data_IF_681700768611
#
_entry.id   IF_681700768611
#
_cell.length_a   1.000
_cell.length_b   1.000
_cell.length_c   1.000
_cell.angle_alpha   90.00
_cell.angle_beta   90.00
_cell.angle_gamma   90.00
#
_symmetry.space_group_name_H-M   'P 1'
#
loop_
_entity.id
_entity.type
_entity.pdbx_description
1 polymer ?
#
# COMPACT_ATOMS: atom_id res chain seq x y z
N UNK A 1 0.05 -8.34 43.39
CA UNK A 1 -0.44 -9.48 42.26
C UNK A 1 -1.76 -9.64 42.58
N UNK A 2 -3.11 -8.77 42.19
CA UNK A 2 -4.16 -9.10 42.19
C UNK A 2 -5.16 -7.88 41.63
N UNK A 3 -4.85 -7.84 40.48
CA UNK A 3 -5.64 -7.29 39.29
C UNK A 3 -5.28 -7.10 38.05
N UNK A 4 -4.55 -8.34 37.90
CA UNK A 4 -4.98 -9.17 36.29
C UNK A 4 -5.87 -10.01 36.21
N UNK A 5 -6.55 -10.83 37.23
CA UNK A 5 -8.01 -11.43 36.93
C UNK A 5 -8.97 -10.83 36.47
N UNK A 6 -10.09 -9.48 36.53
CA UNK A 6 -10.79 -8.85 35.69
C UNK A 6 -11.12 -8.71 34.11
N UNK A 7 -9.54 -8.23 33.75
CA UNK A 7 -9.48 -8.23 32.38
C UNK A 7 -9.19 -9.34 31.78
N UNK A 8 -8.73 -10.05 31.75
CA UNK A 8 -9.05 -11.50 31.02
C UNK A 8 -10.35 -11.86 30.01
N UNK A 9 -11.48 -11.93 31.16
CA UNK A 9 -12.80 -12.76 30.67
C UNK A 9 -13.08 -11.68 29.97
N UNK A 10 -13.02 -10.06 29.42
CA UNK A 10 -13.50 -9.38 28.92
C UNK A 10 -12.87 -9.55 27.48
N UNK A 11 -11.47 -9.18 27.40
CA UNK A 11 -10.72 -9.35 26.60
C UNK A 11 -10.86 -10.86 25.35
N UNK A 12 -11.03 -11.98 26.38
CA UNK A 12 -10.89 -13.37 25.49
C UNK A 12 -12.57 -13.25 24.91
N UNK A 13 -13.62 -12.73 25.55
CA UNK A 13 -15.01 -12.49 24.86
C UNK A 13 -15.15 -11.47 23.90
N UNK A 14 -14.12 -10.28 23.55
CA UNK A 14 -13.78 -9.83 23.03
C UNK A 14 -13.16 -10.63 21.50
N UNK A 15 -12.11 -11.51 21.56
CA UNK A 15 -11.50 -11.80 20.74
C UNK A 15 -12.28 -13.14 20.41
N UNK A 16 -13.30 -13.63 21.05
CA UNK A 16 -14.00 -15.07 20.51
C UNK A 16 -15.09 -14.08 19.60
N UNK A 17 -15.58 -13.04 19.82
CA UNK A 17 -16.79 -12.50 19.11
C UNK A 17 -16.25 -12.07 17.92
N UNK A 18 -15.15 -10.77 18.10
CA UNK A 18 -14.19 -10.79 16.55
C UNK A 18 -13.87 -11.80 15.59
N UNK A 19 -13.07 -13.09 16.61
CA UNK A 19 -13.18 -13.95 15.60
C UNK A 19 -14.43 -14.49 15.40
N UNK A 20 -15.60 -14.58 15.55
CA UNK A 20 -16.91 -15.17 15.20
C UNK A 20 -17.24 -14.41 13.61
N UNK A 21 -17.50 -12.96 13.75
CA UNK A 21 -17.59 -12.06 13.07
C UNK A 21 -16.56 -12.34 11.71
N UNK A 22 -15.16 -12.77 11.84
CA UNK A 22 -14.59 -12.78 10.64
C UNK A 22 -14.58 -13.94 10.38
N UNK A 23 -14.87 -14.96 11.03
CA UNK A 23 -15.05 -16.50 10.40
C UNK A 23 -16.43 -16.19 9.46
N UNK A 24 -17.89 -15.53 9.70
CA UNK A 24 -18.46 -15.65 9.40
C UNK A 24 -18.67 -14.36 7.97
N UNK A 25 -17.80 -13.84 7.81
CA UNK A 25 -16.85 -12.85 6.97
C UNK A 25 -16.13 -13.53 5.91
N UNK A 26 -15.10 -14.25 6.09
CA UNK A 26 -14.06 -14.64 5.54
C UNK A 26 -14.23 -16.13 4.86
N UNK A 27 -14.87 -17.46 6.05
CA UNK A 27 -15.22 -18.69 5.23
C UNK A 27 -15.33 -18.38 3.69
N UNK A 28 -16.76 -17.53 3.58
CA UNK A 28 -17.96 -18.11 2.38
C UNK A 28 -16.83 -17.26 0.97
N UNK A 29 -16.52 -16.27 1.66
CA UNK A 29 -15.49 -15.67 0.20
C UNK A 29 -14.14 -16.44 0.29
N UNK A 30 -13.45 -17.50 0.94
CA UNK A 30 -12.69 -17.94 0.39
C UNK A 30 -13.03 -19.02 -0.14
N UNK A 31 -14.25 -20.06 0.11
CA UNK A 31 -15.28 -20.74 -0.51
C UNK A 31 -15.60 -20.46 -1.45
N UNK A 32 -16.03 -19.44 -2.12
CA UNK A 32 -16.53 -19.11 -3.05
C UNK A 32 -15.27 -18.38 -4.51
N UNK A 33 -14.40 -18.22 -3.79
CA UNK A 33 -12.87 -17.98 -4.74
C UNK A 33 -11.67 -18.93 -4.83
N UNK A 34 -12.21 -20.12 -4.16
CA UNK A 34 -10.96 -20.99 -3.81
C UNK A 34 -9.39 -20.49 -3.16
N UNK A 35 -9.38 -19.63 -2.03
CA UNK A 35 -8.63 -18.95 -1.54
C UNK A 35 -8.07 -20.04 -0.91
N UNK A 36 -6.58 -20.58 -1.02
CA UNK A 36 -6.05 -21.44 -0.55
C UNK A 36 -5.50 -21.60 0.99
N UNK A 37 -4.94 -20.11 1.63
CA UNK A 37 -5.07 -19.77 2.50
C UNK A 37 -4.66 -17.99 2.93
N UNK A 38 -5.15 -17.51 4.22
CA UNK A 38 -5.55 -15.80 4.10
C UNK A 38 -5.16 -15.74 5.90
N UNK A 39 -4.62 -14.56 5.97
CA UNK A 39 -4.22 -13.93 7.27
C UNK A 39 -5.17 -12.45 7.70
N UNK A 40 -6.08 -12.68 8.31
CA UNK A 40 -7.01 -11.17 8.57
C UNK A 40 -5.86 -10.96 10.00
N UNK A 41 -5.49 -9.06 9.92
CA UNK A 41 -5.19 -8.61 10.94
C UNK A 41 -6.66 -7.54 11.15
N UNK A 42 -6.64 -7.37 12.88
CA UNK A 42 -7.82 -6.38 13.15
C UNK A 42 -7.32 -5.58 14.03
N UNK A 43 -7.05 -4.38 14.41
CA UNK A 43 -6.97 -3.46 15.22
C UNK A 43 -8.66 -2.79 15.77
N UNK A 44 -8.53 -2.81 17.36
CA UNK A 44 -9.62 -2.66 17.50
C UNK A 44 -8.88 -1.84 19.35
N UNK A 45 -8.95 -0.05 18.95
CA UNK A 45 -8.55 0.85 20.23
C UNK A 45 -7.26 0.76 20.44
N UNK A 46 -6.47 0.24 19.73
CA UNK A 46 -4.69 -0.36 19.57
C UNK A 46 -4.51 -1.54 19.98
N UNK A 47 -5.55 -2.44 20.00
CA UNK A 47 -5.15 -3.90 20.32
C UNK A 47 -5.27 -4.58 19.07
N UNK A 48 -4.49 -5.57 18.57
CA UNK A 48 -4.59 -6.40 17.71
C UNK A 48 -4.56 -7.54 17.70
N UNK A 49 -5.23 -8.03 16.62
CA UNK A 49 -6.26 -9.51 17.03
C UNK A 49 -5.45 -10.25 15.58
N UNK A 50 -4.85 -11.25 15.34
CA UNK A 50 -4.76 -12.38 14.22
C UNK A 50 -5.69 -13.21 14.04
N UNK A 51 -6.22 -13.71 12.79
CA UNK A 51 -6.78 -14.51 12.60
C UNK A 51 -6.20 -15.19 11.21
N UNK A 52 -5.67 -16.49 11.29
CA UNK A 52 -5.50 -17.30 9.95
C UNK A 52 -6.32 -18.32 9.54
N UNK A 53 -6.13 -18.72 8.01
CA UNK A 53 -6.77 -20.00 7.71
C UNK A 53 -6.49 -20.28 6.66
N UNK A 54 -6.31 -22.09 6.45
CA UNK A 54 -6.15 -22.94 5.31
C UNK A 54 -4.50 -22.47 5.38
N UNK A 55 -4.28 -22.73 4.66
CA UNK A 55 -2.84 -23.07 3.65
C UNK A 55 -1.90 -22.26 3.19
N UNK A 56 -0.53 -22.14 3.52
CA UNK A 56 0.61 -21.00 2.91
C UNK A 56 0.73 -21.37 1.60
N UNK A 57 1.05 -23.13 1.36
CA UNK A 57 0.90 -23.28 0.25
C UNK A 57 0.04 -25.02 -0.37
N UNK A 58 -0.29 -25.19 -0.89
CA UNK A 58 -1.67 -26.35 -1.35
C UNK A 58 -0.55 -27.31 -1.42
N UNK A 59 0.65 -27.24 -2.09
CA UNK A 59 1.73 -28.63 -2.61
C UNK A 59 2.25 -29.13 -1.52
N UNK A 60 2.76 -28.41 -0.10
CA UNK A 60 3.25 -28.89 1.11
C UNK A 60 2.10 -29.01 2.34
N UNK A 61 1.08 -28.12 2.24
CA UNK A 61 0.12 -28.39 3.41
C UNK A 61 0.25 -27.45 4.34
N UNK A 62 1.58 -26.90 4.37
CA UNK A 62 1.91 -26.36 5.38
C UNK A 62 0.65 -24.60 5.88
N UNK A 63 0.47 -24.92 7.46
CA UNK A 63 -0.26 -23.79 7.31
C UNK A 63 -0.13 -22.33 7.34
N UNK A 64 -1.47 -21.67 7.36
CA UNK A 64 -0.65 -20.08 7.30
C UNK A 64 -0.80 -19.50 8.86
N UNK A 65 0.28 -18.64 9.42
CA UNK A 65 0.91 -18.83 10.38
C UNK A 65 0.56 -17.26 10.46
N UNK A 66 0.89 -16.41 11.61
CA UNK A 66 1.40 -14.89 12.08
C UNK A 66 2.48 -14.55 11.45
N UNK A 67 3.63 -15.42 11.06
CA UNK A 67 4.48 -15.06 10.43
C UNK A 67 4.75 -15.54 8.92
N UNK A 68 3.69 -15.65 8.28
CA UNK A 68 3.69 -15.97 6.47
C UNK A 68 3.78 -14.48 6.32
N UNK A 69 4.38 -15.02 4.92
CA UNK A 69 4.92 -13.50 4.45
C UNK A 69 3.65 -13.56 2.93
N UNK A 70 3.24 -12.41 2.72
CA UNK A 70 2.15 -12.45 1.82
C UNK A 70 2.60 -11.12 0.96
N UNK A 71 2.63 -10.81 -0.58
CA UNK A 71 3.08 -10.40 -1.42
C UNK A 71 1.89 -9.17 -1.52
N UNK A 72 2.36 -7.69 -0.82
CA UNK A 72 1.07 -6.47 -0.80
C UNK A 72 0.59 -5.97 -2.07
N UNK A 73 1.21 -6.34 -3.49
CA UNK A 73 1.31 -5.96 -4.30
C UNK A 73 0.77 -4.29 -4.36
N UNK A 74 -0.31 -3.33 -4.82
CA UNK A 74 -0.07 -1.99 -4.99
C UNK A 74 -0.63 -1.74 -3.09
N UNK A 75 -0.21 -2.41 -2.24
CA UNK A 75 -0.09 -1.58 -1.11
C UNK A 75 1.46 -1.33 -0.96
N UNK A 76 2.43 -1.98 -1.37
CA UNK A 76 3.76 -1.57 -1.41
C UNK A 76 3.94 -0.03 -1.62
N UNK A 77 2.78 0.61 -2.35
CA UNK A 77 3.03 2.06 -2.58
C UNK A 77 2.46 2.74 -1.67
N UNK A 78 2.08 2.72 -0.44
CA UNK A 78 2.00 3.48 0.83
C UNK A 78 2.99 3.68 1.02
N UNK A 79 4.08 2.21 1.67
CA UNK A 79 5.44 2.31 2.33
C UNK A 79 6.28 3.73 0.86
N UNK A 80 6.22 3.92 -0.49
CA UNK A 80 6.93 4.31 -0.93
C UNK A 80 6.46 6.04 -1.19
N UNK A 81 5.11 6.37 -0.53
CA UNK A 81 4.15 7.51 -0.18
C UNK A 81 4.70 7.85 1.32
N UNK A 82 4.66 6.96 1.58
CA UNK A 82 5.60 6.91 3.74
C UNK A 82 7.37 7.44 3.27
N UNK A 83 8.29 6.68 2.40
CA UNK A 83 9.36 7.32 2.31
C UNK A 83 9.41 8.65 1.89
N UNK A 84 9.03 9.07 1.03
CA UNK A 84 8.64 10.29 -0.19
C UNK A 84 8.52 11.61 1.37
N UNK A 85 7.41 11.31 1.92
CA UNK A 85 7.05 12.13 3.06
C UNK A 85 8.16 12.30 4.10
N UNK A 86 8.69 11.03 4.39
CA UNK A 86 9.74 10.94 5.00
C UNK A 86 10.74 12.25 4.73
N UNK A 87 11.12 11.19 3.72
CA UNK A 87 12.26 12.51 2.93
C UNK A 87 12.55 13.90 2.60
N UNK A 88 11.09 14.19 2.95
CA UNK A 88 10.69 15.57 2.71
C UNK A 88 10.63 15.95 4.26
N UNK A 89 10.33 15.50 5.09
CA UNK A 89 10.43 15.95 6.57
C UNK A 89 11.90 16.19 7.25
N UNK A 90 12.76 15.16 6.73
CA UNK A 90 14.54 15.20 6.94
C UNK A 90 14.77 16.32 5.99
N UNK A 91 14.21 17.01 4.84
CA UNK A 91 14.90 17.89 3.93
C UNK A 91 15.97 17.33 3.09
N UNK A 92 15.36 16.29 2.31
CA UNK A 92 15.99 15.68 1.30
C UNK A 92 15.26 16.03 0.26
N UNK A 93 13.97 16.12 -0.14
CA UNK A 93 13.27 16.51 -1.09
C UNK A 93 12.14 17.22 -0.53
N UNK A 94 10.93 18.09 -1.72
CA UNK A 94 10.03 18.84 -1.50
C UNK A 94 8.83 18.24 -2.37
N UNK A 95 7.79 17.66 -2.05
CA UNK A 95 6.88 16.99 -2.76
C UNK A 95 6.79 18.07 -3.74
N UNK A 96 6.22 19.11 -3.89
CA UNK A 96 6.15 20.33 -4.74
C UNK A 96 7.20 20.89 -5.25
N UNK A 97 8.42 19.86 -5.24
CA UNK A 97 9.40 20.62 -6.21
C UNK A 97 9.14 19.24 -7.61
N UNK A 98 9.93 20.00 -8.51
CA UNK A 98 9.76 18.83 -9.88
C UNK A 98 10.91 17.87 -9.99
N UNK A 99 10.16 16.90 -10.88
CA UNK A 99 11.78 15.84 -11.59
C UNK A 99 12.72 16.63 -11.39
N UNK A 100 13.27 17.36 -12.17
CA UNK A 100 14.11 18.08 -13.00
C UNK A 100 15.37 18.82 -11.51
N UNK A 101 14.98 18.57 -10.90
CA UNK A 101 14.95 19.11 -9.59
C UNK A 101 16.25 18.09 -9.08
N UNK A 102 15.52 16.87 -9.22
CA UNK A 102 16.34 15.49 -8.25
C UNK A 102 16.92 14.98 -9.46
N UNK A 103 16.66 15.04 -11.05
CA UNK A 103 17.43 14.39 -11.96
C UNK A 103 17.27 15.11 -13.23
N UNK A 104 18.62 15.79 -12.96
CA UNK A 104 19.56 16.64 -14.03
C UNK A 104 19.50 16.07 -14.89
N UNK A 105 19.02 15.12 -15.63
CA UNK A 105 19.16 14.56 -16.92
C UNK A 105 17.70 14.44 -17.43
N UNK A 106 16.64 15.29 -16.54
CA UNK A 106 15.11 15.43 -17.40
C UNK A 106 14.64 16.44 -17.74
N UNK A 107 16.21 17.70 -17.64
CA UNK A 107 15.85 19.19 -17.90
C UNK A 107 15.59 19.00 -19.16
N UNK A 108 14.07 20.61 -19.45
CA UNK A 108 13.79 20.35 -20.76
C UNK A 108 12.90 19.33 -21.14
N UNK A 109 12.89 18.25 -20.55
CA UNK A 109 11.65 17.46 -21.19
C UNK A 109 10.43 17.27 -19.93
N UNK A 110 9.13 17.10 -20.31
CA UNK A 110 7.96 17.35 -19.89
C UNK A 110 8.03 16.59 -18.93
N UNK A 111 8.58 15.05 -18.72
CA UNK A 111 8.74 14.50 -17.64
C UNK A 111 9.47 15.49 -16.56
N UNK A 112 10.47 15.83 -16.81
CA UNK A 112 11.19 17.34 -16.03
C UNK A 112 10.31 18.43 -15.25
N UNK A 113 9.04 18.49 -15.89
CA UNK A 113 8.41 19.36 -15.43
C UNK A 113 7.25 18.95 -14.34
N UNK A 114 6.74 17.42 -14.02
CA UNK A 114 6.35 17.23 -13.35
C UNK A 114 6.75 17.32 -11.89
N UNK A 115 5.12 17.57 -11.20
CA UNK A 115 6.01 17.68 -9.60
C UNK A 115 5.89 16.18 -8.93
N UNK A 116 6.45 16.25 -7.76
CA UNK A 116 6.83 14.95 -7.21
C UNK A 116 5.11 14.46 -6.52
N UNK A 117 4.49 15.95 -5.83
CA UNK A 117 2.90 15.10 -5.73
C UNK A 117 2.14 14.67 -6.55
N UNK A 118 2.21 14.79 -7.80
CA UNK A 118 1.58 14.28 -8.97
C UNK A 118 2.30 13.02 -9.04
N UNK A 119 2.80 12.63 -9.37
CA UNK A 119 3.69 11.30 -9.12
C UNK A 119 2.91 10.12 -8.25
N UNK A 120 2.75 10.09 -7.43
CA UNK A 120 1.92 9.90 -6.01
C UNK A 120 0.29 10.19 -6.14
N UNK A 121 0.43 10.98 -6.49
CA UNK A 121 -1.60 11.06 -6.93
C UNK A 121 -2.25 10.80 -8.13
N UNK A 122 -0.99 9.77 -8.93
CA UNK A 122 -1.25 9.56 -10.03
C UNK A 122 -2.03 10.97 -11.33
N UNK A 123 -1.68 12.14 -11.02
CA UNK A 123 -1.46 12.94 -11.73
C UNK A 123 -1.43 13.55 -13.11
N UNK A 124 -0.02 12.87 -13.05
CA UNK A 124 1.25 13.48 -13.97
C UNK A 124 0.93 13.91 -15.46
N UNK A 125 -0.28 13.25 -15.92
CA UNK A 125 -0.51 13.89 -17.48
C UNK A 125 -0.74 12.71 -18.27
N UNK A 126 -0.98 10.96 -17.35
CA UNK A 126 -1.09 10.08 -18.79
C UNK A 126 0.31 9.14 -18.72
N UNK A 127 0.32 8.25 -17.74
CA UNK A 127 1.46 7.24 -17.93
C UNK A 127 0.91 5.51 -18.16
N UNK A 128 1.18 4.72 -19.10
CA UNK A 128 0.68 3.25 -19.32
C UNK A 128 0.33 2.39 -17.25
N UNK A 129 -0.46 1.74 -16.76
CA UNK A 129 -0.66 1.10 -16.19
C UNK A 129 0.75 0.52 -15.78
N UNK A 130 1.18 -0.18 -16.43
CA UNK A 130 2.58 -0.57 -16.37
C UNK A 130 4.09 -0.08 -17.13
N UNK A 131 5.10 -0.27 -16.62
CA UNK A 131 6.58 0.16 -17.25
C UNK A 131 6.58 -1.05 -18.35
N UNK A 132 6.49 -0.07 -19.71
CA UNK A 132 6.68 -1.05 -21.38
C UNK A 132 7.87 -2.35 -20.96
N UNK A 133 7.14 -3.31 -21.65
CA UNK A 133 7.90 -4.67 -21.82
C UNK A 133 9.13 -4.19 -22.37
N UNK A 134 9.92 -3.45 -23.24
CA UNK A 134 10.67 -3.56 -24.02
C UNK A 134 11.83 -2.22 -23.16
N UNK A 135 11.18 -1.82 -21.23
CA UNK A 135 12.20 -1.03 -20.37
C UNK A 135 12.41 -2.17 -19.51
N UNK A 136 13.88 -2.59 -19.58
CA UNK A 136 14.10 -3.80 -18.41
C UNK A 136 15.77 -3.28 -17.79
N UNK A 137 16.25 -1.86 -18.03
CA UNK A 137 17.48 -1.50 -17.30
C UNK A 137 17.14 0.14 -16.93
N UNK A 138 18.09 0.83 -15.90
CA UNK A 138 17.31 2.18 -15.56
C UNK A 138 17.71 3.04 -16.61
N UNK A 139 18.82 2.69 -17.60
CA UNK A 139 19.02 3.69 -18.89
C UNK A 139 17.83 3.50 -19.73
N UNK A 140 17.17 2.51 -20.24
CA UNK A 140 16.22 2.58 -20.86
C UNK A 140 14.54 3.12 -20.24
N UNK A 141 14.72 3.02 -19.05
CA UNK A 141 13.38 3.51 -18.14
C UNK A 141 13.79 5.06 -18.38
N UNK A 142 14.92 5.77 -18.07
CA UNK A 142 15.64 7.28 -18.21
C UNK A 142 15.48 7.94 -19.35
N UNK A 143 15.38 6.91 -20.77
CA UNK A 143 15.01 7.11 -22.22
C UNK A 143 14.07 6.99 -22.46
N UNK A 144 12.84 6.44 -22.01
CA UNK A 144 11.81 6.25 -22.25
C UNK A 144 11.24 7.51 -22.02
N UNK A 145 11.40 8.07 -20.33
CA UNK A 145 10.81 9.22 -19.56
C UNK A 145 11.38 10.72 -20.67
N UNK A 146 12.43 9.95 -21.06
CA UNK A 146 13.08 11.68 -21.70
C UNK A 146 12.10 12.15 -23.05
N UNK A 147 11.57 11.22 -23.38
CA UNK A 147 10.74 10.90 -24.63
C UNK A 147 8.90 10.75 -24.12
N UNK A 148 8.80 11.23 -23.09
CA UNK A 148 7.36 10.89 -22.61
C UNK A 148 6.81 11.94 -22.85
N UNK A 149 5.79 11.86 -23.02
CA UNK A 149 5.09 13.46 -23.54
C UNK A 149 3.57 12.93 -22.65
N UNK A 150 2.97 14.11 -22.09
CA UNK A 150 1.41 13.66 -21.60
C UNK A 150 0.37 13.56 -22.54
N UNK A 151 -0.15 13.10 -22.08
CA UNK A 151 -1.88 13.03 -22.99
C UNK A 151 -2.91 14.28 -22.73
N UNK A 152 -2.63 14.74 -21.64
CA UNK A 152 -3.55 15.36 -21.04
C UNK A 152 -2.49 16.76 -19.78
N UNK A 153 -3.25 17.60 -19.27
CA UNK A 153 -2.44 18.49 -18.33
C UNK A 153 -2.18 17.67 -16.82
N UNK A 154 -1.54 17.86 -16.55
CA UNK A 154 -0.66 17.36 -14.84
C UNK A 154 -2.29 18.05 -14.14
N UNK A 155 -2.60 17.16 -12.89
CA UNK A 155 -3.60 18.15 -12.10
C UNK A 155 -5.59 17.69 -12.58
N UNK A 156 -5.61 17.52 -14.12
CA UNK A 156 -6.82 16.90 -14.61
C UNK A 156 -7.52 16.04 -14.99
N UNK A 157 -6.80 14.98 -14.87
CA UNK A 157 -6.96 13.51 -15.28
C UNK A 157 -6.40 12.89 -13.85
N UNK A 158 -6.87 11.64 -13.29
CA UNK A 158 -6.11 10.69 -12.95
C UNK A 158 -6.16 9.44 -13.18
N UNK A 159 -4.63 8.39 -13.74
CA UNK A 159 -4.38 7.22 -14.13
C UNK A 159 -3.48 7.03 -13.71
N UNK A 160 -4.02 5.77 -12.91
CA UNK A 160 -3.52 4.74 -12.32
C UNK A 160 -2.22 4.38 -12.73
N UNK A 161 -0.84 4.28 -12.00
CA UNK A 161 0.10 3.82 -13.16
C UNK A 161 1.75 3.80 -12.31
N UNK A 162 2.05 2.25 -12.61
CA UNK A 162 3.22 2.15 -11.74
C UNK A 162 4.11 2.96 -11.96
N UNK A 163 4.61 2.97 -13.12
CA UNK A 163 5.85 4.06 -13.46
C UNK A 163 5.76 5.49 -12.69
N UNK A 164 4.39 6.11 -12.68
CA UNK A 164 4.30 7.11 -11.73
C UNK A 164 4.86 7.36 -10.02
N UNK A 165 3.96 6.59 -9.34
CA UNK A 165 4.76 6.04 -8.20
C UNK A 165 6.15 6.10 -7.90
N UNK A 166 6.13 4.61 -9.15
CA UNK A 166 7.60 4.01 -9.10
C UNK A 166 8.51 5.08 -9.38
N UNK A 167 8.20 5.76 -10.07
CA UNK A 167 9.31 7.16 -10.19
C UNK A 167 9.76 8.23 -8.67
N UNK A 168 8.61 7.91 -8.26
CA UNK A 168 8.62 9.01 -6.84
C UNK A 168 9.34 7.93 -5.97
N UNK A 169 9.34 6.78 -5.85
CA UNK A 169 10.16 6.03 -5.35
C UNK A 169 12.21 6.13 -5.22
N UNK A 170 12.03 6.02 -6.84
CA UNK A 170 13.36 5.82 -7.08
C UNK A 170 14.12 7.11 -6.75
N UNK A 171 13.26 8.42 -6.80
CA UNK A 171 13.59 9.73 -7.38
C UNK A 171 13.94 9.92 -5.23
N UNK A 172 13.15 9.71 -4.78
CA UNK A 172 13.00 9.94 -3.23
C UNK A 172 14.51 8.98 -2.74
N UNK A 173 14.59 7.86 -3.00
CA UNK A 173 16.07 7.34 -2.63
C UNK A 173 17.06 8.01 -3.63
N UNK A 174 16.71 8.06 -4.67
CA UNK A 174 18.33 8.94 -4.57
C UNK A 174 18.23 10.63 -4.00
N UNK A 175 17.50 11.18 -3.57
CA UNK A 175 17.47 12.48 -2.87
C UNK A 175 17.93 12.03 -1.35
N UNK A 176 17.68 10.74 -1.03
CA UNK A 176 18.39 10.45 0.63
C UNK A 176 19.91 9.68 0.10
N UNK A 177 20.72 9.63 -1.09
CA UNK A 177 21.18 9.34 -1.38
C UNK A 177 21.93 7.33 -1.12
N UNK A 178 20.55 6.89 -1.19
CA UNK A 178 20.73 5.36 -1.26
C UNK A 178 20.01 5.17 -2.51
N UNK A 179 19.89 3.18 -2.49
CA UNK A 179 19.18 2.89 -3.30
C UNK A 179 17.76 2.94 -2.77
N UNK A 180 16.87 2.38 -3.33
CA UNK A 180 15.53 2.40 -2.79
C UNK A 180 14.98 0.91 -1.98
N UNK A 181 15.65 -0.48 -2.28
CA UNK A 181 15.53 -1.19 -1.24
C UNK A 181 16.13 -1.08 -0.10
N UNK A 182 17.26 -0.57 0.05
CA UNK A 182 17.89 -0.36 1.18
C UNK A 182 17.45 0.72 2.38
N UNK A 183 17.22 2.29 1.33
CA UNK A 183 16.17 3.02 1.75
C UNK A 183 14.68 2.53 2.44
N UNK A 184 13.75 1.53 2.18
CA UNK A 184 13.23 0.79 2.85
C UNK A 184 13.56 -0.32 3.78
N UNK A 185 14.40 -0.84 3.61
CA UNK A 185 15.26 -2.05 4.56
C UNK A 185 15.94 -1.16 6.02
N UNK A 186 16.71 -0.45 5.43
CA UNK A 186 17.71 -0.12 6.21
C UNK A 186 17.22 1.33 7.29
N UNK A 187 15.97 1.96 6.28
CA UNK A 187 15.71 2.63 7.29
C UNK A 187 14.04 2.98 7.12
N UNK A 188 13.21 2.80 6.47
CA UNK A 188 11.83 2.80 6.44
C UNK A 188 11.36 1.67 7.41
N UNK A 189 11.33 0.69 6.97
CA UNK A 189 11.30 -0.72 7.83
C UNK A 189 11.38 -0.91 9.67
N UNK A 190 12.56 -0.25 9.65
CA UNK A 190 13.13 0.29 11.00
C UNK A 190 12.65 1.27 11.71
N UNK A 191 12.72 2.82 11.07
CA UNK A 191 11.77 3.38 11.61
C UNK A 191 10.02 3.25 12.26
N UNK A 192 9.36 2.36 11.24
CA UNK A 192 7.94 1.76 11.32
C UNK A 192 8.36 0.78 12.30
N UNK A 193 9.62 0.01 12.97
CA UNK A 193 9.35 -1.00 13.56
C UNK A 193 9.24 -1.94 13.21
N UNK A 194 9.05 -2.45 12.05
CA UNK A 194 8.44 -3.42 10.99
C UNK A 194 9.93 -4.29 11.38
N UNK A 195 9.25 -5.35 11.27
CA UNK A 195 10.74 -6.82 11.44
C UNK A 195 10.34 -7.79 10.08
N UNK A 196 9.48 -8.11 9.53
CA UNK A 196 9.11 -9.09 8.86
C UNK A 196 8.69 -8.64 7.67
N UNK A 197 8.98 -7.33 7.30
CA UNK A 197 8.60 -6.61 6.05
C UNK A 197 9.73 -6.41 5.10
N UNK A 198 9.50 -6.87 3.74
CA UNK A 198 10.53 -6.86 3.17
C UNK A 198 10.48 -6.33 1.49
N UNK A 199 11.14 -5.46 1.13
CA UNK A 199 11.31 -5.43 -0.48
C UNK A 199 11.66 -6.66 -1.36
N UNK A 200 13.05 -7.31 -0.77
CA UNK A 200 13.43 -8.88 -1.09
C UNK A 200 13.46 -9.21 0.19
N UNK A 201 13.09 -11.21 0.18
CA UNK A 201 12.63 -11.52 0.99
C UNK A 201 14.15 -12.23 1.70
N UNK A 202 14.32 -12.36 2.61
CA UNK A 202 16.00 -12.90 3.36
C UNK A 202 15.79 -14.04 3.03
N UNK A 203 17.07 -14.96 2.73
CA UNK A 203 17.01 -16.48 2.71
C UNK A 203 16.36 -17.00 3.87
N UNK A 204 16.79 -16.54 5.43
CA UNK A 204 16.51 -17.33 6.43
C UNK A 204 14.52 -17.05 6.67
N UNK A 205 13.76 -16.34 5.60
CA UNK A 205 12.96 -16.47 5.82
C UNK A 205 11.74 -16.48 4.58
N UNK A 206 12.76 -17.31 3.67
CA UNK A 206 12.08 -18.07 2.80
C UNK A 206 11.50 -19.06 3.05
N UNK A 207 11.27 -19.56 3.97
CA UNK A 207 10.25 -21.37 4.19
C UNK A 207 8.67 -20.62 4.82
N UNK A 208 8.92 -18.91 5.28
CA UNK A 208 7.64 -18.65 5.45
C UNK A 208 6.80 -18.12 4.11
N UNK A 209 7.77 -17.71 3.08
CA UNK A 209 7.21 -17.05 2.04
C UNK A 209 5.94 -17.68 1.35
N UNK A 210 4.56 -17.52 1.64
CA UNK A 210 3.52 -17.99 1.08
C UNK A 210 3.79 -18.33 -0.72
N UNK A 211 3.23 -19.52 -1.00
CA UNK A 211 3.02 -19.55 -2.49
C UNK A 211 1.63 -18.88 -3.30
N UNK A 212 2.00 -18.42 -4.08
CA UNK A 212 0.59 -17.45 -4.46
C UNK A 212 0.31 -18.53 -5.47
N UNK A 213 -0.91 -18.09 -5.97
CA UNK A 213 -2.19 -19.15 -6.89
C UNK A 213 -2.49 -17.91 -7.63
N UNK A 214 -2.42 -17.99 -8.78
CA UNK A 214 -3.56 -17.24 -10.06
C UNK A 214 -4.95 -17.67 -9.90
N UNK A 215 -5.71 -16.71 -10.36
CA UNK A 215 -7.26 -17.03 -10.79
C UNK A 215 -7.55 -18.29 -11.48
N UNK A 216 -6.33 -18.81 -11.68
CA UNK A 216 -6.89 -20.48 -12.73
C UNK A 216 -5.83 -21.44 -11.76
N UNK A 217 -5.71 -21.33 -10.36
CA UNK A 217 -4.82 -22.05 -9.49
C UNK A 217 -3.72 -22.55 -9.39
N UNK A 218 -2.97 -21.64 -10.81
CA UNK A 218 -1.28 -21.98 -11.13
C UNK A 218 -0.54 -21.31 -10.21
N UNK A 219 0.48 -21.97 -9.93
CA UNK A 219 1.34 -20.75 -8.56
C UNK A 219 2.35 -19.85 -9.29
N UNK A 220 1.98 -18.87 -8.68
CA UNK A 220 2.85 -17.74 -9.26
C UNK A 220 2.89 -16.81 -8.11
N UNK A 221 4.50 -16.46 -7.84
CA UNK A 221 5.07 -15.58 -7.21
C UNK A 221 6.18 -13.96 -8.03
N UNK A 222 5.72 -12.69 -7.82
CA UNK A 222 6.02 -12.06 -7.80
C UNK A 222 7.25 -12.20 -8.55
N UNK A 223 7.78 -12.06 -9.78
CA UNK A 223 9.15 -11.57 -10.72
C UNK A 223 10.05 -10.26 -10.31
N UNK A 224 11.01 -10.11 -10.33
CA UNK A 224 11.93 -8.88 -10.30
C UNK A 224 11.48 -7.59 -11.67
N UNK A 225 11.18 -6.48 -11.41
CA UNK A 225 11.23 -5.40 -13.02
C UNK A 225 11.54 -4.64 -12.70
N UNK A 226 11.57 -3.41 -13.95
CA UNK A 226 12.05 -2.23 -13.59
C UNK A 226 11.20 -1.58 -12.68
N UNK A 227 11.20 -0.94 -11.77
CA UNK A 227 10.47 -0.28 -10.60
C UNK A 227 9.47 -0.95 -9.92
N UNK A 228 9.84 -2.21 -9.93
CA UNK A 228 8.81 -3.49 -8.90
C UNK A 228 9.39 -3.10 -7.71
N UNK A 229 9.52 -3.04 -7.08
CA UNK A 229 9.84 -2.54 -5.74
C UNK A 229 9.01 -1.56 -4.97
N UNK A 230 9.21 -0.08 -5.90
CA UNK A 230 8.55 1.18 -5.39
C UNK A 230 7.18 0.59 -5.81
N UNK A 231 6.73 0.05 -6.78
CA UNK A 231 5.21 0.14 -6.85
C UNK A 231 4.44 -1.32 -6.70
N UNK A 232 4.73 -2.17 -6.24
CA UNK A 232 4.63 -3.63 -5.88
C UNK A 232 4.90 -4.45 -5.51
N UNK A 233 6.40 -4.41 -4.89
CA UNK A 233 6.96 -5.14 -4.61
C UNK A 233 7.65 -5.81 -2.89
N UNK A 234 6.77 -5.29 -1.76
CA UNK A 234 6.85 -5.58 -0.57
C UNK A 234 6.22 -6.89 -0.56
N UNK A 235 6.56 -7.44 0.93
CA UNK A 235 6.12 -8.49 0.94
C UNK A 235 6.21 -8.31 2.59
N UNK A 236 4.88 -8.76 3.54
CA UNK A 236 4.82 -8.66 4.59
C UNK A 236 4.09 -9.41 5.27
N UNK A 237 3.66 -9.83 6.76
CA UNK A 237 3.02 -10.79 7.50
C UNK A 237 1.79 -9.65 7.93
N UNK A 238 0.87 -10.78 8.42
CA UNK A 238 -0.69 -9.34 8.87
C UNK A 238 -0.31 -8.84 10.36
N UNK A 239 0.54 -9.52 10.80
CA UNK A 239 0.85 -8.81 12.35
C UNK A 239 1.69 -7.80 11.91
N UNK A 240 2.77 -7.45 11.00
CA UNK A 240 3.44 -6.14 10.71
C UNK A 240 2.69 -5.03 9.84
N UNK A 241 1.59 -5.37 9.24
CA UNK A 241 0.55 -4.95 8.61
C UNK A 241 0.01 -3.90 8.96
N UNK A 242 -0.76 -4.94 10.41
CA UNK A 242 -1.82 -4.38 11.17
C UNK A 242 -0.89 -3.44 12.20
N UNK A 243 0.54 -3.64 12.56
CA UNK A 243 1.06 -2.51 12.93
C UNK A 243 1.70 -1.15 12.46
N UNK A 244 1.43 -1.27 10.86
CA UNK A 244 1.60 -0.22 10.44
C UNK A 244 0.21 0.29 10.15
N UNK A 245 -0.70 -0.47 9.79
CA UNK A 245 -2.08 0.39 10.53
C UNK A 245 -2.24 1.12 12.06
N UNK A 246 -1.68 0.85 12.91
CA UNK A 246 -1.61 1.50 14.03
C UNK A 246 -0.77 2.57 13.84
N UNK A 247 0.04 2.74 12.73
CA UNK A 247 0.63 3.68 12.98
C UNK A 247 0.13 4.63 12.09
N UNK A 248 -0.73 4.54 11.29
CA UNK A 248 -1.64 5.04 10.46
C UNK A 248 -2.55 5.66 11.16
N UNK A 249 -2.96 5.04 12.16
CA UNK A 249 -3.78 5.64 13.19
C UNK A 249 -3.16 6.24 14.33
N UNK A 250 -2.09 6.28 14.43
CA UNK A 250 -1.34 7.25 15.76
C UNK A 250 -1.27 6.26 17.22
N UNK A 251 -1.38 5.44 16.79
CA UNK A 251 -1.67 3.74 17.97
C UNK A 251 -0.29 3.49 18.17
N UNK A 252 0.85 3.55 17.34
CA UNK A 252 2.33 3.42 17.96
C UNK A 252 3.07 4.39 18.13
N UNK A 253 4.24 4.34 19.39
CA UNK A 253 4.96 5.41 19.59
C UNK A 253 5.93 5.15 18.49
N UNK A 254 6.29 6.01 17.83
CA UNK A 254 7.36 6.33 16.92
C UNK A 254 7.99 7.92 17.11
N UNK A 255 9.21 7.89 16.35
CA UNK A 255 10.21 9.43 16.35
C UNK A 255 8.98 10.36 15.59
N UNK A 256 9.31 11.60 15.87
CA UNK A 256 8.45 13.17 15.27
C UNK A 256 8.18 13.03 13.85
N UNK A 257 9.49 12.27 13.29
CA UNK A 257 9.43 12.71 11.63
C UNK A 257 8.42 11.91 10.83
N UNK A 258 9.21 10.40 11.30
CA UNK A 258 7.44 9.29 10.58
C UNK A 258 6.60 9.51 11.22
N UNK A 259 6.20 10.22 12.11
CA UNK A 259 5.08 10.35 12.65
C UNK A 259 4.25 11.84 11.54
N UNK A 260 5.09 12.52 11.75
CA UNK A 260 4.76 13.69 10.54
C UNK A 260 4.43 13.09 9.40
N UNK A 261 5.81 12.18 8.55
CA UNK A 261 5.08 11.63 7.43
C UNK A 261 4.25 10.67 6.98
N UNK A 262 3.79 9.86 7.94
CA UNK A 262 2.68 9.51 7.74
C UNK A 262 1.28 10.22 7.71
N UNK A 263 0.85 11.02 8.87
CA UNK A 263 0.25 12.07 8.52
C UNK A 263 0.01 13.04 6.99
N UNK A 264 1.34 13.35 6.52
CA UNK A 264 1.55 13.81 5.42
C UNK A 264 0.74 13.26 4.46
N UNK A 265 1.06 11.59 4.32
CA UNK A 265 0.12 10.71 2.95
C UNK A 265 -1.10 10.74 3.12
N UNK A 266 -1.71 11.26 4.31
CA UNK A 266 -3.47 11.19 4.80
C UNK A 266 -3.57 12.67 3.52
N UNK A 267 -3.14 13.62 3.20
CA UNK A 267 -3.02 15.00 2.69
C UNK A 267 -4.26 14.53 1.40
N UNK A 268 -5.79 15.10 1.35
CA UNK A 268 -6.16 14.73 0.50
C UNK A 268 -6.05 15.86 -0.81
N UNK A 269 -5.77 15.81 -1.89
CA UNK A 269 -5.01 16.79 -2.91
C UNK A 269 -6.22 16.47 -4.26
N UNK A 270 -6.87 15.51 -4.70
CA UNK A 270 -7.56 15.62 -5.68
C UNK A 270 -9.10 14.69 -5.63
N UNK A 271 -10.41 15.42 -5.78
CA UNK A 271 -11.60 14.36 -5.90
C UNK A 271 -11.63 14.21 -7.46
N UNK A 272 -12.27 12.69 -6.56
CA UNK A 272 -12.29 11.89 -7.83
C UNK A 272 -13.50 11.09 -7.51
N UNK A 273 -14.36 11.77 -8.10
CA UNK A 273 -16.02 11.05 -7.59
C UNK A 273 -16.75 10.82 -5.97
N UNK A 274 -16.82 10.17 -5.69
CA UNK A 274 -17.22 10.37 -3.95
C UNK A 274 -15.42 9.48 -3.26
N UNK A 275 -14.45 9.38 -4.16
CA UNK A 275 -13.32 9.09 -3.34
C UNK A 275 -11.86 10.86 -3.47
N UNK A 276 -11.58 10.66 -2.73
CA UNK A 276 -10.30 11.75 -2.25
C UNK A 276 -9.39 11.32 -2.28
N UNK A 277 -8.42 11.45 -3.43
CA UNK A 277 -6.91 11.01 -3.80
C UNK A 277 -6.05 11.91 -2.68
N UNK A 278 -5.09 10.90 -2.08
CA UNK A 278 -4.23 11.26 -1.16
C UNK A 278 -2.71 10.95 -1.74
N UNK A 279 -1.54 10.94 -1.17
CA UNK A 279 -0.76 10.27 -1.46
C UNK A 279 -0.39 9.14 -1.61
N UNK A 280 -1.57 8.31 -2.70
CA UNK A 280 -1.38 6.80 -2.61
C UNK A 280 -2.78 6.50 -1.91
N UNK A 281 -2.76 6.72 -0.88
CA UNK A 281 -4.03 6.22 0.13
C UNK A 281 -4.97 6.76 -0.62
N UNK A 282 -6.03 5.91 -0.76
CA UNK A 282 -7.27 6.88 -1.18
C UNK A 282 -8.80 6.43 -0.11
N UNK A 283 -9.29 7.92 0.25
CA UNK A 283 -9.95 8.39 1.50
C UNK A 283 -11.73 8.42 0.94
N UNK A 284 -12.69 7.84 2.03
CA UNK A 284 -13.72 8.36 1.36
C UNK A 284 -14.53 9.32 3.05
N UNK A 285 -15.12 9.98 2.83
CA UNK A 285 -16.22 10.98 4.17
C UNK A 285 -17.18 9.76 4.74
N UNK A 286 -17.11 9.72 5.58
CA UNK A 286 -18.49 9.29 6.61
C UNK A 286 -19.84 10.02 6.66
N UNK A 287 -20.91 9.32 6.72
CA UNK A 287 -20.59 7.61 6.77
C UNK A 287 -20.85 7.73 4.96
N UNK A 288 -19.97 6.05 4.72
CA UNK A 288 -19.92 6.02 2.99
C UNK A 288 -20.84 4.72 2.97
N UNK A 289 -21.77 4.48 1.85
CA UNK A 289 -22.48 2.98 1.62
C UNK A 289 -21.08 1.60 1.11
N UNK A 290 -21.17 0.82 1.16
CA UNK A 290 -20.87 -0.49 0.60
C UNK A 290 -20.59 -0.46 -0.88
N UNK A 291 -21.88 0.19 -1.22
CA UNK A 291 -21.97 0.05 -2.95
C UNK A 291 -20.70 1.20 -3.34
N UNK A 292 -20.40 2.20 -2.74
CA UNK A 292 -19.61 3.30 -2.90
C UNK A 292 -18.26 3.05 -3.18
N UNK A 293 -17.88 2.11 -1.66
CA UNK A 293 -16.67 1.56 -2.10
C UNK A 293 -16.09 0.39 -2.64
N UNK A 294 -17.05 -0.25 -3.01
CA UNK A 294 -16.99 -1.60 -3.87
C UNK A 294 -16.28 -1.29 -5.35
N UNK A 295 -17.38 0.05 -6.14
CA UNK A 295 -17.55 0.23 -7.04
C UNK A 295 -16.04 1.42 -7.39
N UNK A 296 -15.61 2.38 -6.29
CA UNK A 296 -14.28 2.76 -6.47
C UNK A 296 -13.54 2.01 -6.16
N UNK A 297 -13.03 0.89 -5.78
CA UNK A 297 -12.00 -0.08 -5.50
C UNK A 297 -12.20 -1.42 -7.01
N UNK A 298 -13.10 -1.18 -7.51
CA UNK A 298 -13.33 -2.21 -8.94
C UNK A 298 -12.56 -1.39 -9.86
N UNK A 299 -11.94 -2.59 -10.71
CA UNK A 299 -10.94 -2.20 -12.26
C UNK A 299 -11.90 -0.85 -12.88
N UNK A 300 -12.96 -0.02 -12.27
CA UNK A 300 -13.35 1.01 -12.92
C UNK A 300 -12.29 2.42 -12.47
N UNK A 301 -11.80 2.00 -11.38
CA UNK A 301 -10.60 3.44 -11.51
C UNK A 301 -9.21 2.93 -11.70
N UNK A 302 -8.80 1.66 -12.53
CA UNK A 302 -8.23 2.14 -12.86
C UNK A 302 -8.40 2.62 -14.48
N UNK A 303 -8.49 3.33 -14.96
CA UNK A 303 -9.21 3.59 -16.22
C UNK A 303 -8.66 5.32 -15.63
N UNK A 304 -8.29 5.74 -16.88
CA UNK A 304 -8.24 7.45 -17.14
C UNK A 304 -9.79 7.81 -16.74
N UNK A 305 -9.48 9.22 -15.36
CA UNK A 305 -10.70 9.62 -15.07
C UNK A 305 -10.63 11.15 -14.71
N UNK A 306 -11.22 11.82 -15.27
CA UNK A 306 -11.39 13.71 -14.54
C UNK A 306 -10.67 13.66 -12.85
N UNK A 307 -10.63 14.61 -12.44
CA UNK A 307 -10.29 15.02 -11.25
C UNK A 307 -10.25 16.60 -11.32
N UNK A 308 -11.12 17.03 -9.81
CA UNK A 308 -10.95 18.20 -9.50
C UNK A 308 -9.81 18.21 -8.15
N UNK A 309 -8.65 19.18 -8.15
CA UNK A 309 -7.94 19.66 -7.18
C UNK A 309 -8.60 20.23 -6.34
N UNK A 310 -8.00 19.77 -4.86
CA UNK A 310 -8.79 20.08 -3.56
C UNK A 310 -7.10 21.88 -3.21
N UNK A 311 -7.64 22.76 -3.16
CA UNK A 311 -6.75 23.76 -3.16
C UNK A 311 -7.66 24.62 -1.76
N UNK A 312 -6.57 25.02 -0.96
CA UNK A 312 -5.58 24.64 -0.20
C UNK A 312 -5.94 22.81 -0.34
N UNK A 313 -4.69 22.01 0.26
CA UNK A 313 -4.75 20.23 -0.13
C UNK A 313 -5.32 20.41 1.08
N UNK A 314 -6.34 19.14 1.34
CA UNK A 314 -7.42 19.05 2.45
C UNK A 314 -6.40 18.42 3.88
N UNK A 315 -6.25 18.60 4.71
CA UNK A 315 -5.68 18.18 6.15
C UNK A 315 -6.35 16.94 6.37
N UNK A 316 -5.60 15.86 6.87
CA UNK A 316 -5.48 13.99 7.19
C UNK A 316 -6.85 14.52 8.15
N UNK A 317 -7.89 13.51 7.60
CA UNK A 317 -9.27 13.71 8.61
C UNK A 317 -9.14 12.81 9.42
N UNK A 318 -10.25 12.65 10.59
CA UNK A 318 -10.35 12.24 11.48
C UNK A 318 -11.53 11.09 11.16
N UNK A 319 -12.53 11.43 10.41
CA UNK A 319 -14.22 11.01 10.24
C UNK A 319 -14.37 10.48 9.07
N UNK A 320 -13.12 9.70 8.36
CA UNK A 320 -12.87 8.92 6.92
C UNK A 320 -12.66 7.92 7.16
N UNK A 321 -12.92 6.96 5.46
CA UNK A 321 -12.39 5.41 5.65
C UNK A 321 -11.48 5.52 4.85
N UNK A 322 -10.45 5.00 5.28
CA UNK A 322 -8.69 4.95 4.48
C UNK A 322 -9.02 3.43 3.87
N UNK A 323 -8.63 3.44 2.89
CA UNK A 323 -8.09 2.21 2.54
C UNK A 323 -6.52 1.91 1.08
N UNK A 324 -6.61 1.14 0.90
CA UNK A 324 -5.78 0.66 -0.20
C UNK A 324 -5.99 -1.14 -0.51
N UNK A 325 -6.48 -1.36 -1.56
CA UNK A 325 -6.13 -2.54 -2.46
C UNK A 325 -4.84 -2.64 -2.85
N UNK A 326 -4.30 -4.47 -3.10
CA UNK A 326 -3.38 -5.00 -3.35
C UNK A 326 -3.11 -5.90 -3.86
N UNK A 327 -2.49 -6.20 -5.19
CA UNK A 327 -2.38 -7.82 -5.58
C UNK A 327 -1.20 -7.92 -6.37
N UNK A 328 -1.01 -8.96 -6.83
CA UNK A 328 0.01 -9.83 -7.57
C UNK A 328 -0.54 -10.78 -8.25
N UNK A 329 -0.10 -11.46 -9.65
CA UNK A 329 -0.65 -12.37 -9.88
C UNK A 329 -1.02 -13.72 -8.92
N UNK A 330 -0.27 -13.58 -8.12
CA UNK A 330 -0.56 -14.53 -7.08
C UNK A 330 -1.15 -14.16 -5.63
N UNK A 331 -1.52 -13.38 -5.53
CA UNK A 331 -1.64 -12.73 -4.38
C UNK A 331 -3.16 -11.59 -3.98
N UNK A 332 -3.74 -11.18 -3.48
CA UNK A 332 -4.59 -10.38 -3.12
C UNK A 332 -4.56 -9.75 -1.24
N UNK A 333 -4.37 -8.64 -1.63
CA UNK A 333 -4.60 -8.11 -0.65
C UNK A 333 -5.40 -6.79 -0.29
N UNK A 334 -5.83 -6.25 0.69
CA UNK A 334 -6.54 -5.39 1.28
C UNK A 334 -5.78 -4.82 2.62
N UNK A 335 -6.08 -3.32 2.62
CA UNK A 335 -5.90 -2.53 3.99
C UNK A 335 -7.21 -1.09 3.82
N UNK A 336 -7.36 -1.16 5.82
CA UNK A 336 -8.52 0.00 5.61
C UNK A 336 -8.64 0.24 7.01
N UNK A 337 -8.86 1.52 7.10
CA UNK A 337 -8.99 2.19 8.84
C UNK A 337 -10.07 3.19 9.21
N UNK A 338 -10.38 3.45 10.09
CA UNK A 338 -11.33 4.37 10.15
C UNK A 338 -10.12 5.11 11.65
N UNK A 339 -9.80 6.68 10.84
CA UNK A 339 -8.77 7.48 12.51
C UNK A 339 -9.96 7.20 13.70
N UNK A 340 -10.91 8.17 13.55
CA UNK A 340 -11.70 8.70 14.84
C UNK A 340 -12.62 7.24 15.49
N UNK A 341 -12.37 6.32 14.77
CA UNK A 341 -12.66 4.76 15.62
C UNK A 341 -11.44 3.74 16.03
N UNK A 342 -10.59 4.77 15.83
CA UNK A 342 -9.34 3.47 16.00
C UNK A 342 -9.53 1.88 15.58
N UNK A 343 -10.08 1.63 14.08
CA UNK A 343 -10.19 0.64 13.74
C UNK A 343 -9.65 0.69 12.33
N UNK A 344 -8.78 -0.83 12.22
CA UNK A 344 -7.96 -0.93 11.45
C UNK A 344 -8.10 -2.43 10.50
N UNK A 345 -7.90 -3.06 9.57
CA UNK A 345 -8.02 -4.05 9.03
C UNK A 345 -7.34 -4.47 8.11
N UNK A 346 -6.65 -5.92 8.25
CA UNK A 346 -5.45 -5.93 6.92
C UNK A 346 -6.33 -7.51 7.04
N UNK A 347 -6.21 -7.72 5.37
CA UNK A 347 -6.45 -9.29 4.79
C UNK A 347 -5.44 -9.30 3.67
N UNK A 348 -4.48 -10.41 3.69
CA UNK A 348 -3.51 -10.99 2.89
C UNK A 348 -4.45 -12.19 2.76
N UNK A 349 -4.13 -12.42 1.10
CA UNK A 349 -4.18 -13.96 0.97
C UNK A 349 -3.69 -14.56 -0.81
N UNK A 350 -3.20 -15.71 -0.67
CA UNK A 350 -2.30 -16.07 -1.60
C UNK A 350 -2.75 -16.23 -3.18
N UNK A 351 -4.27 -15.86 -3.41
CA UNK A 351 -4.33 -15.70 -4.49
C UNK A 351 -5.07 -14.54 -5.11
N UNK A 352 -5.35 -14.63 -6.28
CA UNK A 352 -5.74 -12.70 -6.89
C UNK A 352 -7.26 -13.04 -6.87
N UNK A 353 -8.40 -12.64 -5.91
CA UNK A 353 -9.51 -12.59 -5.94
C UNK A 353 -9.92 -11.74 -6.30
N UNK A 354 -10.94 -11.42 -6.43
CA UNK A 354 -11.88 -10.00 -7.07
C UNK A 354 -12.13 -9.10 -5.97
N UNK A 355 -11.28 -7.52 -6.25
CA UNK A 355 -11.16 -7.38 -5.09
C UNK A 355 -13.31 -6.33 -4.41
N UNK A 356 -13.89 -6.77 -5.36
CA UNK A 356 -15.37 -6.60 -5.08
C UNK A 356 -15.77 -7.06 -4.09
N UNK A 357 -15.31 -8.37 -3.39
CA UNK A 357 -15.40 -9.52 -2.89
C UNK A 357 -14.62 -9.48 -1.48
#
# INVERSE_FOLDING_TARGET
MLSAILLTPALADDEARLKAITDAAIKPIMEKNGIPGLAVGISVDGESYIFTYGAMSKSTGQPVTAETLFELGSISKTFTATLATYAEANGHLSLSGRVKDYLPGMKGTAFGDVTLTHLGTHTAGGFPLQVPDNVKTETQLLAYLKSWKPSYGAGTHRTYANPSIGMLGYITAKAMGQGYDAAMQDTLFPALGLKDTFTVVPQAKLANYAQGYTRNDEPARLSPGILSSEAYGVRSTATDMIRFVNANLGLEKLDGNIRQAIASTHTGYFAVGAMTQDLVWEQYARPVALKTLVQSNSGALLKTVPVQEIAPPLKPGQDVFVNKTGSTNGFGAYVAFIPQRKLGIVILANKNYPNED
#
